data_IF_592793747887
#
_entry.id   IF_592793747887
#
_cell.length_a   1.000
_cell.length_b   1.000
_cell.length_c   1.000
_cell.angle_alpha   90.00
_cell.angle_beta   90.00
_cell.angle_gamma   90.00
#
_symmetry.space_group_name_H-M   'P 1'
#
loop_
_entity.id
_entity.type
_entity.pdbx_description
1 polymer ?
#
# COMPACT_ATOMS: atom_id res chain seq x y z
N UNK A 1 20.29 -12.42 9.32
CA UNK A 1 20.08 -13.42 8.56
C UNK A 1 19.46 -12.01 7.40
N UNK A 2 19.61 -12.18 5.86
CA UNK A 2 18.46 -11.87 5.39
C UNK A 2 17.76 -11.39 5.47
N UNK A 3 16.44 -10.70 5.84
CA UNK A 3 14.78 -10.99 5.27
C UNK A 3 14.59 -10.64 4.17
N UNK A 4 13.46 -10.95 4.17
CA UNK A 4 12.44 -10.34 2.67
C UNK A 4 11.30 -9.66 3.44
N UNK A 5 10.27 -8.82 2.29
CA UNK A 5 8.99 -8.41 2.65
C UNK A 5 8.70 -8.13 1.46
N UNK A 6 6.81 -8.60 1.25
CA UNK A 6 5.90 -8.35 0.36
C UNK A 6 5.24 -7.46 0.59
N UNK A 7 5.13 -6.95 -0.58
CA UNK A 7 4.49 -5.78 -1.09
C UNK A 7 2.66 -5.94 -1.71
N UNK A 8 1.42 -5.70 -1.34
CA UNK A 8 0.70 -6.78 -1.90
C UNK A 8 -0.60 -5.34 -2.29
N UNK A 9 -0.98 -5.05 -3.32
CA UNK A 9 -2.01 -4.22 -4.18
C UNK A 9 -3.21 -5.40 -4.11
N UNK A 10 -4.67 -5.02 -3.54
CA UNK A 10 -5.48 -5.52 -3.79
C UNK A 10 -6.56 -4.59 -3.83
N UNK A 11 -8.00 -4.92 -4.65
CA UNK A 11 -9.02 -4.15 -5.13
C UNK A 11 -10.08 -4.30 -3.57
N UNK A 12 -10.99 -3.62 -3.66
CA UNK A 12 -12.13 -3.70 -2.52
C UNK A 12 -12.91 -4.43 -2.44
N UNK A 13 -13.01 -5.91 -3.23
CA UNK A 13 -13.20 -6.88 -2.44
C UNK A 13 -11.83 -7.91 -2.02
N UNK A 14 -10.66 -7.55 -1.90
CA UNK A 14 -9.79 -8.29 -1.51
C UNK A 14 -8.93 -8.95 -2.99
N UNK A 15 -9.33 -9.00 -3.83
CA UNK A 15 -8.53 -9.86 -5.46
C UNK A 15 -7.42 -9.18 -5.25
N UNK A 16 -6.28 -9.53 -5.59
CA UNK A 16 -5.12 -9.23 -6.10
C UNK A 16 -5.11 -8.29 -7.27
N UNK A 17 -4.58 -7.80 -6.78
CA UNK A 17 -3.62 -6.47 -8.38
C UNK A 17 -2.31 -6.99 -8.80
N UNK A 18 -1.72 -6.64 -7.56
CA UNK A 18 -0.22 -6.41 -7.51
C UNK A 18 0.59 -7.53 -6.62
N UNK A 19 1.48 -7.63 -6.32
CA UNK A 19 2.61 -8.32 -5.16
C UNK A 19 4.04 -8.02 -5.93
N UNK A 20 5.21 -7.63 -4.99
CA UNK A 20 6.56 -7.66 -5.06
C UNK A 20 7.36 -8.03 -3.98
N UNK A 21 8.15 -9.18 -3.87
CA UNK A 21 8.99 -9.26 -3.09
C UNK A 21 10.31 -8.49 -3.21
N UNK A 22 10.80 -7.54 -1.82
CA UNK A 22 11.65 -7.12 -2.09
C UNK A 22 12.62 -7.53 -0.68
N UNK A 23 13.99 -7.34 -0.48
CA UNK A 23 14.63 -7.53 0.67
C UNK A 23 13.91 -6.98 2.12
N UNK A 24 14.31 -7.57 3.16
CA UNK A 24 13.32 -6.65 4.11
C UNK A 24 14.36 -5.05 4.96
N UNK A 25 15.43 -4.77 4.13
CA UNK A 25 16.06 -3.77 4.51
C UNK A 25 15.56 -2.81 3.43
N UNK A 26 14.89 -2.71 2.52
CA UNK A 26 14.27 -2.16 1.60
C UNK A 26 13.23 -1.32 2.29
N UNK A 27 12.93 0.25 1.84
CA UNK A 27 12.26 1.02 3.14
C UNK A 27 10.49 0.90 2.32
N UNK A 28 9.46 1.02 3.36
CA UNK A 28 8.08 0.76 2.88
C UNK A 28 7.46 1.98 1.28
N UNK A 29 8.35 3.21 1.56
CA UNK A 29 8.02 3.74 0.45
C UNK A 29 9.09 3.50 -0.45
N UNK A 30 10.10 2.71 -1.06
CA UNK A 30 10.43 2.47 -1.83
C UNK A 30 10.17 1.07 -2.22
N UNK A 31 9.47 0.14 -1.70
CA UNK A 31 9.24 -1.29 -1.94
C UNK A 31 7.93 -1.41 -2.78
N UNK A 32 7.20 -0.12 -2.23
CA UNK A 32 5.55 0.05 -2.97
C UNK A 32 5.53 0.12 -4.57
N UNK A 33 6.68 1.02 -4.83
CA UNK A 33 6.73 1.93 -5.88
C UNK A 33 6.75 0.67 -7.20
N UNK A 34 7.11 -0.20 -7.13
CA UNK A 34 6.96 -1.38 -8.44
C UNK A 34 5.52 -1.63 -8.28
N UNK A 35 4.39 -2.41 -7.50
CA UNK A 35 3.63 -2.55 -7.73
C UNK A 35 2.36 -1.26 -7.76
N UNK A 36 2.53 -0.75 -7.13
CA UNK A 36 1.78 0.44 -7.54
C UNK A 36 2.00 1.07 -9.26
N UNK A 37 3.37 1.07 -9.69
CA UNK A 37 3.64 1.42 -11.09
C UNK A 37 2.59 0.10 -11.94
N UNK A 38 2.81 -1.23 -11.70
CA UNK A 38 1.80 -2.12 -12.58
C UNK A 38 0.53 -2.33 -12.05
N UNK A 39 -0.14 -1.71 -10.75
CA UNK A 39 -1.17 -1.69 -11.13
C UNK A 39 -2.01 -0.74 -11.44
N UNK A 40 -1.05 0.37 -11.58
CA UNK A 40 -1.61 1.12 -12.75
C UNK A 40 -1.29 1.09 -14.45
N UNK A 41 -0.40 0.36 -14.67
CA UNK A 41 -0.37 0.25 -16.18
C UNK A 41 -1.55 -0.58 -16.50
N UNK A 42 -1.56 -2.19 -15.57
CA UNK A 42 -2.88 -3.19 -15.99
C UNK A 42 -3.98 -2.68 -15.45
N UNK A 43 -4.12 -2.05 -14.53
CA UNK A 43 -5.75 -1.50 -14.25
C UNK A 43 -5.71 0.02 -14.23
N UNK A 44 -5.77 0.54 -15.27
CA UNK A 44 -5.85 2.27 -15.72
C UNK A 44 -7.15 2.79 -14.93
N UNK A 45 -8.00 2.09 -14.86
CA UNK A 45 -9.01 2.30 -14.10
C UNK A 45 -9.20 2.57 -12.18
N UNK A 46 -8.03 2.08 -11.64
CA UNK A 46 -7.73 2.35 -10.14
C UNK A 46 -7.45 3.47 -10.18
N UNK A 47 -7.96 4.67 -9.68
CA UNK A 47 -7.74 5.73 -9.67
C UNK A 47 -7.81 6.48 -8.00
N UNK A 48 -8.41 5.71 -6.91
CA UNK A 48 -7.53 5.62 -5.78
C UNK A 48 -7.03 4.51 -5.04
N UNK A 49 -6.37 5.07 -4.00
CA UNK A 49 -5.45 3.77 -3.31
C UNK A 49 -5.21 4.59 -2.34
N UNK A 50 -5.93 3.36 -1.12
CA UNK A 50 -5.27 3.58 0.18
C UNK A 50 -3.65 3.19 0.61
N UNK A 51 -3.19 3.12 1.63
CA UNK A 51 -2.18 3.10 2.50
C UNK A 51 -1.93 3.11 3.67
N UNK A 52 -1.44 2.06 4.77
CA UNK A 52 -1.23 2.63 5.93
C UNK A 52 -0.17 3.71 6.39
N UNK A 53 -0.28 4.08 7.91
CA UNK A 53 0.73 4.97 7.99
C UNK A 53 2.53 5.07 7.68
N UNK A 54 3.05 2.81 8.12
CA UNK A 54 3.77 3.09 7.50
C UNK A 54 4.14 3.60 6.16
N UNK A 55 3.58 3.89 5.36
CA UNK A 55 3.87 4.62 4.08
C UNK A 55 3.68 6.48 3.97
N UNK A 56 3.12 6.62 5.66
CA UNK A 56 3.25 7.97 5.97
C UNK A 56 4.10 8.80 5.76
N UNK A 57 5.11 9.42 4.79
CA UNK A 57 6.17 10.32 4.24
C UNK A 57 6.19 10.68 2.85
N UNK A 58 7.30 10.77 2.30
CA UNK A 58 7.82 10.90 0.93
C UNK A 58 7.28 9.77 0.02
N UNK A 59 5.89 9.63 -0.01
CA UNK A 59 5.50 8.16 -0.75
C UNK A 59 4.54 9.53 -2.02
N UNK A 60 5.65 10.22 -2.68
CA UNK A 60 5.89 10.42 -4.16
C UNK A 60 4.89 9.23 -5.14
N UNK A 61 5.04 7.72 -4.86
CA UNK A 61 5.19 7.01 -5.92
C UNK A 61 3.19 7.24 -5.86
N UNK A 62 2.36 7.11 -5.53
CA UNK A 62 0.94 7.46 -5.84
C UNK A 62 0.43 8.87 -6.70
N UNK A 63 1.47 9.75 -5.76
CA UNK A 63 0.90 10.95 -6.48
C UNK A 63 1.78 11.10 -7.67
N UNK A 64 2.89 10.68 -7.72
CA UNK A 64 3.76 10.82 -9.23
C UNK A 64 3.16 9.68 -10.34
N UNK A 65 2.54 8.68 -9.83
CA UNK A 65 1.92 7.85 -10.76
C UNK A 65 -0.19 8.78 -11.02
N UNK A 66 -0.09 9.63 -10.69
CA UNK A 66 -1.15 10.41 -10.97
C UNK A 66 -2.40 9.61 -10.07
N UNK A 67 -2.73 9.60 -9.30
CA UNK A 67 -3.60 8.53 -8.15
C UNK A 67 -3.80 9.32 -6.85
N UNK A 68 -4.98 9.21 -6.33
CA UNK A 68 -5.47 9.51 -5.13
C UNK A 68 -4.70 8.58 -4.16
N UNK A 69 -3.65 8.66 -3.46
CA UNK A 69 -3.48 8.37 -2.10
C UNK A 69 -3.84 8.76 -1.24
N UNK A 70 -4.61 8.19 -0.59
CA UNK A 70 -4.86 8.75 1.36
C UNK A 70 -4.29 8.12 2.35
N UNK A 71 -3.42 8.12 3.02
CA UNK A 71 -2.98 7.35 4.17
C UNK A 71 -3.94 7.49 4.75
N UNK A 72 -4.20 5.82 5.57
CA UNK A 72 -4.99 5.32 6.70
C UNK A 72 -4.25 5.49 7.71
N UNK A 73 -4.33 6.83 8.70
CA UNK A 73 -4.17 7.31 10.04
C UNK A 73 -4.73 6.56 11.08
N UNK A 74 -3.93 5.73 11.71
CA UNK A 74 -4.70 4.94 13.04
C UNK A 74 -5.40 6.40 14.22
N UNK A 75 -6.56 6.12 14.77
CA UNK A 75 -7.18 7.30 15.94
C UNK A 75 -5.99 7.26 16.61
N UNK A 76 -5.51 8.93 16.88
CA UNK A 76 -4.58 9.33 18.19
C UNK A 76 -4.88 8.59 19.42
N UNK A 77 -6.49 8.42 19.79
CA UNK A 77 -6.66 8.11 20.78
C UNK A 77 -7.12 6.64 20.84
N UNK A 78 -6.26 6.02 19.96
CA UNK A 78 -6.64 4.66 19.42
C UNK A 78 -5.42 3.70 20.84
N UNK A 79 -6.58 2.82 21.37
CA UNK A 79 -5.59 1.95 22.48
C UNK A 79 -5.70 0.57 21.81
N UNK A 80 -4.22 -0.27 21.97
CA UNK A 80 -4.61 -1.52 21.27
C UNK A 80 -5.15 -2.14 19.72
N UNK A 81 -4.98 -3.04 19.41
CA UNK A 81 -5.03 -3.25 18.17
C UNK A 81 -6.67 -2.84 17.60
N UNK A 82 -6.75 -2.02 16.56
CA UNK A 82 -8.28 -2.21 15.96
C UNK A 82 -8.12 -2.49 14.33
N UNK A 83 -9.46 -2.80 14.04
CA UNK A 83 -9.52 -3.26 12.33
C UNK A 83 -9.82 -2.02 11.73
N UNK A 84 -8.69 -1.79 10.60
CA UNK A 84 -9.17 -0.81 9.90
C UNK A 84 -9.66 -1.36 8.62
N UNK A 85 -10.87 -0.98 8.71
CA UNK A 85 -11.70 -1.30 7.41
C UNK A 85 -11.57 -1.10 5.75
N UNK A 86 -11.05 0.14 5.81
CA UNK A 86 -10.67 0.44 4.39
C UNK A 86 -9.41 -0.12 4.08
N UNK A 87 -8.33 -0.61 4.87
CA UNK A 87 -6.90 -1.59 4.52
C UNK A 87 -7.50 -2.94 4.06
N UNK A 88 -8.82 -3.16 4.62
CA UNK A 88 -9.05 -4.97 4.43
C UNK A 88 -9.73 -4.96 3.00
N UNK A 89 -10.91 -3.69 3.01
CA UNK A 89 -12.21 -3.85 1.97
C UNK A 89 -11.61 -2.88 0.68
N UNK A 90 -10.54 -2.21 0.41
CA UNK A 90 -10.15 -1.26 -0.32
C UNK A 90 -8.97 -1.93 -1.03
N UNK A 91 -8.64 -0.69 -2.23
CA UNK A 91 -7.53 -1.20 -3.12
C UNK A 91 -6.36 -0.50 -2.01
N UNK A 92 -5.67 -1.32 -1.13
CA UNK A 92 -4.90 -1.41 -0.50
C UNK A 92 -3.11 -1.69 -0.46
N UNK A 93 -2.18 -0.92 -0.30
CA UNK A 93 -0.76 -1.74 0.29
C UNK A 93 -0.77 -2.06 1.23
N UNK A 94 -0.31 -3.42 1.34
CA UNK A 94 0.04 -3.87 3.02
C UNK A 94 1.18 -4.54 2.59
N UNK A 95 1.76 -4.44 3.49
CA UNK A 95 3.31 -5.27 3.75
C UNK A 95 2.72 -6.52 4.76
N UNK A 96 3.61 -7.62 4.17
CA UNK A 96 3.81 -8.59 4.78
C UNK A 96 5.36 -9.41 4.66
#
# INVERSE_FOLDING_TARGET
MKGRKTFIVTDTLGLLLAAQVVAANIQDHDGAKGPLLWTRLDRPGVKKVWADQGFAGRLWAAQSLGRDLEIIRKDPDQRGFQVQPKLWLGTAVDVR
#
